data_IF_592743700015
#
_entry.id   IF_592743700015
#
_cell.length_a   1.000
_cell.length_b   1.000
_cell.length_c   1.000
_cell.angle_alpha   90.00
_cell.angle_beta   90.00
_cell.angle_gamma   90.00
#
_symmetry.space_group_name_H-M   'P 1'
#
loop_
_entity.id
_entity.type
_entity.pdbx_description
1 polymer ?
#
# COMPACT_ATOMS: atom_id res chain seq x y z
N UNK A 1 16.63 17.02 0.13
CA UNK A 1 15.92 15.98 -0.10
C UNK A 1 16.04 14.88 0.10
N UNK A 2 15.77 13.87 0.25
CA UNK A 2 16.40 12.47 -0.59
C UNK A 2 15.59 11.99 -1.51
N UNK A 3 16.50 11.70 -2.98
CA UNK A 3 15.06 10.79 -3.90
C UNK A 3 14.45 9.71 -3.67
N UNK A 4 13.41 9.78 -3.93
CA UNK A 4 12.42 8.50 -4.14
C UNK A 4 12.98 7.59 -4.64
N UNK A 5 13.33 6.24 -4.68
CA UNK A 5 13.05 4.66 -5.29
C UNK A 5 12.12 4.88 -6.34
N UNK A 6 12.24 4.36 -7.67
CA UNK A 6 10.83 4.55 -8.63
C UNK A 6 10.08 3.60 -7.92
N UNK A 7 10.58 2.71 -7.51
CA UNK A 7 9.31 1.91 -6.63
C UNK A 7 8.47 2.35 -5.84
N UNK A 8 9.21 3.62 -4.77
CA UNK A 8 8.40 4.34 -3.78
C UNK A 8 7.71 4.97 -5.18
N UNK A 9 8.26 5.91 -5.63
CA UNK A 9 7.58 6.36 -6.65
C UNK A 9 6.13 5.42 -6.80
N UNK A 10 6.22 4.69 -7.57
CA UNK A 10 4.93 3.75 -7.94
C UNK A 10 4.10 3.33 -7.07
N UNK A 11 4.46 2.89 -6.09
CA UNK A 11 3.80 2.87 -4.81
C UNK A 11 2.48 4.14 -4.81
N UNK A 12 3.10 5.38 -4.09
CA UNK A 12 2.86 6.59 -4.30
C UNK A 12 1.68 6.72 -5.61
N UNK A 13 1.80 6.69 -6.40
CA UNK A 13 0.90 6.74 -7.37
C UNK A 13 0.00 5.91 -7.62
N UNK A 14 0.10 4.94 -7.07
CA UNK A 14 -0.70 3.52 -6.67
C UNK A 14 -1.51 3.69 -5.34
N UNK A 15 -1.56 4.11 -4.58
CA UNK A 15 -2.11 4.66 -3.48
C UNK A 15 -3.02 5.58 -3.87
N UNK A 16 -2.29 6.75 -4.54
CA UNK A 16 -3.14 8.20 -5.39
C UNK A 16 -4.45 7.16 -6.14
N UNK A 17 -4.23 6.53 -6.57
CA UNK A 17 -5.06 6.63 -8.11
C UNK A 17 -6.21 5.28 -7.24
N UNK A 18 -5.69 4.57 -6.20
CA UNK A 18 -6.53 3.83 -5.71
C UNK A 18 -8.00 4.71 -4.36
N UNK A 19 -7.67 5.56 -3.34
CA UNK A 19 -7.74 6.44 -3.07
C UNK A 19 -8.87 5.71 -1.77
N UNK A 20 -9.94 5.59 -1.36
CA UNK A 20 -10.22 4.97 -0.16
C UNK A 20 -10.27 3.12 -0.21
N UNK A 21 -9.41 2.93 -1.60
CA UNK A 21 -9.32 1.22 -1.19
C UNK A 21 -7.97 1.06 -1.60
N UNK A 22 -7.26 2.16 -0.95
CA UNK A 22 -5.71 1.67 -0.54
C UNK A 22 -5.35 1.00 0.81
N UNK A 23 -5.61 -0.69 0.74
CA UNK A 23 -4.83 -1.51 1.18
C UNK A 23 -4.46 -2.83 0.64
N UNK A 24 -3.66 -3.28 1.22
CA UNK A 24 -2.39 -4.24 0.66
C UNK A 24 -2.48 -5.26 -0.47
N UNK A 25 -3.80 -5.41 -0.30
CA UNK A 25 -4.17 -6.35 -1.73
C UNK A 25 -4.55 -5.62 -2.86
N UNK A 26 -5.58 -4.38 -2.73
CA UNK A 26 -5.64 -3.91 -3.63
C UNK A 26 -4.99 -2.66 -4.88
N UNK A 27 -3.78 -2.52 -3.90
CA UNK A 27 -2.10 -1.94 -3.73
C UNK A 27 -1.17 -3.13 -4.61
N UNK A 28 -1.40 -3.90 -4.44
CA UNK A 28 -0.55 -5.10 -5.16
C UNK A 28 -1.19 -5.37 -6.37
N UNK A 29 -2.22 -5.30 -6.48
CA UNK A 29 -3.23 -5.69 -7.62
C UNK A 29 -3.07 -4.93 -8.82
N UNK A 30 -3.63 -3.79 -7.96
CA UNK A 30 -3.38 -2.59 -9.27
C UNK A 30 -1.66 -1.77 -9.46
N UNK A 31 -0.57 -2.28 -8.57
CA UNK A 31 0.71 -2.08 -9.37
C UNK A 31 1.10 -2.67 -9.83
N UNK A 32 0.74 -4.23 -9.76
CA UNK A 32 1.33 -5.15 -10.91
C UNK A 32 0.18 -4.91 -12.10
N UNK A 33 -0.66 -4.35 -12.24
CA UNK A 33 -1.58 -4.06 -13.48
C UNK A 33 -0.87 -3.00 -14.54
N UNK A 34 -0.52 -2.21 -13.37
CA UNK A 34 0.04 -0.48 -14.13
C UNK A 34 1.45 -1.21 -14.68
N UNK A 35 2.42 -1.69 -13.92
CA UNK A 35 3.69 -2.51 -14.24
C UNK A 35 3.94 -3.01 -14.96
N UNK A 36 2.56 -4.50 -15.19
CA UNK A 36 2.86 -5.58 -15.81
C UNK A 36 3.84 -6.26 -15.86
N UNK A 37 4.29 -6.21 -14.08
CA UNK A 37 5.41 -7.01 -13.61
C UNK A 37 4.88 -7.56 -12.15
N UNK A 38 5.49 -9.02 -11.67
CA UNK A 38 5.15 -9.38 -10.56
C UNK A 38 5.47 -8.77 -9.12
N UNK A 39 4.36 -8.64 -8.75
CA UNK A 39 4.82 -7.88 -6.88
C UNK A 39 5.05 -9.02 -6.21
N UNK A 40 5.75 -9.22 -4.92
CA UNK A 40 5.19 -10.11 -4.11
C UNK A 40 4.82 -8.91 -2.34
N UNK A 41 3.76 -9.86 -2.05
CA UNK A 41 2.95 -9.16 -0.97
C UNK A 41 4.54 -8.66 0.20
N UNK A 42 5.09 -9.26 0.37
CA UNK A 42 6.27 -9.04 1.24
C UNK A 42 6.73 -7.23 0.56
N UNK A 43 6.97 -7.32 -0.75
CA UNK A 43 7.56 -6.51 -1.36
C UNK A 43 6.81 -5.04 -0.81
N UNK A 44 5.58 -5.08 -1.08
CA UNK A 44 4.84 -4.40 -1.08
C UNK A 44 4.73 -3.81 0.22
N UNK A 45 4.37 -4.31 1.25
CA UNK A 45 4.57 -3.94 2.69
C UNK A 45 5.81 -3.36 2.98
N UNK A 46 7.00 -4.22 2.87
CA UNK A 46 8.37 -3.07 3.49
C UNK A 46 8.08 -1.82 2.34
N UNK A 47 8.11 -1.46 1.55
CA UNK A 47 7.83 -0.23 0.47
C UNK A 47 6.76 0.77 1.49
N UNK A 48 5.86 0.20 1.80
CA UNK A 48 4.59 0.80 2.24
C UNK A 48 5.07 1.00 3.72
N UNK A 49 6.01 0.41 4.42
CA UNK A 49 6.43 0.56 6.24
C UNK A 49 7.66 1.42 5.96
N UNK A 50 8.52 1.59 4.66
CA UNK A 50 9.32 2.52 4.66
C UNK A 50 8.92 4.05 3.91
N UNK A 51 7.65 4.10 3.10
CA UNK A 51 7.04 5.52 3.29
C UNK A 51 6.38 6.16 4.01
N UNK A 52 5.80 4.88 4.97
CA UNK A 52 5.33 5.28 6.08
C UNK A 52 6.21 5.84 7.23
N UNK A 53 7.45 5.13 7.49
CA UNK A 53 8.55 6.00 7.99
C UNK A 53 9.38 7.46 7.82
N UNK A 54 9.00 7.06 6.19
CA UNK A 54 9.36 8.57 5.62
C UNK A 54 8.73 10.18 5.95
N UNK A 55 7.21 9.71 6.76
CA UNK A 55 5.93 10.38 6.83
C UNK A 55 5.68 11.04 5.41
N UNK A 56 5.35 9.95 4.29
CA UNK A 56 5.10 10.37 3.20
C UNK A 56 3.53 9.80 2.98
N UNK A 57 3.18 8.75 3.76
CA UNK A 57 2.03 7.85 3.56
C UNK A 57 1.76 7.79 5.10
N UNK A 58 -0.13 7.58 5.33
CA UNK A 58 -0.64 7.93 6.78
C UNK A 58 -0.87 6.13 7.19
N UNK A 59 -1.03 5.47 8.01
CA UNK A 59 -1.54 4.57 7.79
C UNK A 59 -2.91 4.42 9.04
N UNK A 60 -4.39 4.31 8.77
CA UNK A 60 -5.16 3.90 9.60
C UNK A 60 -5.54 2.66 9.74
N UNK A 61 -6.00 1.91 10.69
CA UNK A 61 -6.61 0.69 10.88
C UNK A 61 -8.61 0.69 10.36
N UNK A 62 -8.93 -0.21 10.07
CA UNK A 62 -10.26 -0.27 9.90
C UNK A 62 -10.80 -0.73 11.35
N UNK A 63 -11.63 -0.46 12.02
CA UNK A 63 -12.49 -1.70 12.88
C UNK A 63 -12.65 -2.90 12.15
N UNK A 64 -12.64 -3.50 13.16
CA UNK A 64 -12.96 -4.96 12.84
C UNK A 64 -14.17 -5.22 12.00
N UNK A 65 -14.39 -5.84 10.75
CA UNK A 65 -15.62 -6.13 10.07
C UNK A 65 -16.20 -7.49 11.53
N UNK A 66 -17.71 -7.17 11.96
CA UNK A 66 -18.49 -7.97 12.75
C UNK A 66 -18.30 -8.87 12.25
N UNK A 67 -17.59 -10.04 11.58
CA UNK A 67 -17.23 -11.15 11.35
C UNK A 67 -16.40 -11.95 12.46
N UNK A 68 -16.89 -13.37 12.78
CA UNK A 68 -15.78 -14.07 13.50
C UNK A 68 -14.42 -14.39 12.72
N UNK A 69 -13.53 -13.72 13.17
CA UNK A 69 -12.12 -13.28 12.52
C UNK A 69 -11.73 -12.87 11.78
N UNK A 70 -12.41 -11.99 11.62
CA UNK A 70 -12.13 -10.08 10.61
C UNK A 70 -10.53 -9.65 10.95
N UNK A 71 -10.27 -10.07 10.19
CA UNK A 71 -8.69 -8.82 10.45
C UNK A 71 -8.72 -7.85 9.90
N UNK A 72 -8.61 -6.96 11.25
CA UNK A 72 -8.31 -5.16 10.63
C UNK A 72 -7.51 -4.89 9.12
N UNK A 73 -8.26 -4.30 8.71
CA UNK A 73 -7.41 -3.68 7.31
C UNK A 73 -6.65 -2.78 7.90
N UNK A 74 -5.54 -2.51 6.95
CA UNK A 74 -4.84 -1.64 6.96
C UNK A 74 -4.74 -0.80 6.03
N UNK A 75 -5.40 0.73 6.02
CA UNK A 75 -5.33 1.67 4.75
C UNK A 75 -3.98 2.86 4.98
N UNK A 76 -3.20 3.16 3.33
CA UNK A 76 -2.49 3.52 3.29
C UNK A 76 -2.84 4.87 2.48
#
# INVERSE_FOLDING_TARGET
MKFLSRQEELMLLTILLLRSEAYGVPIREKITKLTEKYWSIGAVYDILDRLTRKGLVSVTASEPVKTRGGKSRRYY
#
